data_IF_486022395063
#
_entry.id   IF_486022395063
#
_cell.length_a   1.000
_cell.length_b   1.000
_cell.length_c   1.000
_cell.angle_alpha   90.00
_cell.angle_beta   90.00
_cell.angle_gamma   90.00
#
_symmetry.space_group_name_H-M   'P 1'
#
loop_
_entity.id
_entity.type
_entity.pdbx_description
1 polymer ?
#
# COMPACT_ATOMS: atom_id res chain seq x y z
N UNK A 1 -25.99 -11.51 8.64
CA UNK A 1 -24.93 -11.00 7.35
C UNK A 1 -25.30 -10.28 6.81
N UNK A 2 -24.82 -8.84 6.76
CA UNK A 2 -25.57 -8.24 5.97
C UNK A 2 -24.95 -8.00 4.50
N UNK A 3 -25.17 -8.35 3.36
CA UNK A 3 -24.42 -8.70 2.08
C UNK A 3 -23.35 -6.82 2.04
N UNK A 4 -22.58 -7.19 1.72
CA UNK A 4 -21.45 -5.93 1.54
C UNK A 4 -22.51 -5.36 0.23
N UNK A 5 -22.87 -3.78 0.85
CA UNK A 5 -23.10 -2.91 0.08
C UNK A 5 -21.74 -2.71 -0.89
N UNK A 6 -21.29 -3.46 -2.20
CA UNK A 6 -21.19 -2.99 -2.84
C UNK A 6 -21.67 -1.41 -3.66
N UNK A 7 -20.87 -0.32 -2.63
CA UNK A 7 -21.04 0.54 -3.33
C UNK A 7 -20.40 0.93 -4.66
N UNK A 8 -20.94 0.52 -5.49
CA UNK A 8 -21.24 0.76 -6.75
C UNK A 8 -21.37 1.93 -6.93
N UNK A 9 -20.23 2.83 -6.31
CA UNK A 9 -20.29 3.97 -6.60
C UNK A 9 -20.15 4.57 -8.20
N UNK A 10 -21.34 5.13 -8.53
CA UNK A 10 -22.03 5.64 -9.75
C UNK A 10 -20.40 6.06 -10.53
N UNK A 11 -20.71 5.10 -11.64
CA UNK A 11 -19.72 5.97 -13.11
C UNK A 11 -20.28 7.06 -13.22
N UNK A 12 -19.68 8.38 -12.39
CA UNK A 12 -19.58 9.71 -12.48
C UNK A 12 -18.17 9.44 -13.58
N UNK A 13 -19.19 9.20 -15.09
CA UNK A 13 -18.01 9.56 -15.77
C UNK A 13 -18.37 10.99 -16.06
N UNK A 14 -17.31 11.54 -15.00
CA UNK A 14 -17.09 13.12 -15.64
C UNK A 14 -16.56 13.31 -17.38
N UNK A 15 -17.56 13.32 -17.97
CA UNK A 15 -17.14 13.80 -19.45
C UNK A 15 -17.73 15.72 -19.22
N UNK A 16 -16.20 16.01 -18.85
CA UNK A 16 -15.47 17.46 -18.79
C UNK A 16 -15.53 17.96 -20.55
N UNK A 17 -16.61 18.34 -21.37
CA UNK A 17 -16.50 18.54 -22.62
C UNK A 17 -16.04 19.73 -22.33
N UNK A 18 -14.96 20.61 -22.51
CA UNK A 18 -13.80 21.70 -22.29
C UNK A 18 -13.93 21.99 -24.06
N UNK A 19 -15.22 22.18 -24.32
CA UNK A 19 -15.16 22.65 -26.00
C UNK A 19 -15.21 24.00 -26.16
N UNK A 20 -13.68 24.05 -26.20
CA UNK A 20 -13.30 25.35 -26.67
C UNK A 20 -13.41 25.21 -28.37
N UNK A 21 -13.56 26.29 -28.77
CA UNK A 21 -13.82 26.72 -30.46
C UNK A 21 -13.09 25.78 -31.06
N UNK A 22 -11.74 25.16 -30.67
CA UNK A 22 -10.63 24.39 -31.34
C UNK A 22 -10.24 23.33 -30.54
N UNK A 23 -10.54 22.83 -29.54
CA UNK A 23 -10.07 21.63 -28.74
C UNK A 23 -11.29 20.95 -27.97
N UNK A 24 -10.88 19.54 -27.49
CA UNK A 24 -12.12 18.87 -27.19
C UNK A 24 -10.65 17.77 -26.48
N UNK A 25 -11.74 17.71 -24.81
CA UNK A 25 -11.14 17.48 -23.51
C UNK A 25 -11.90 16.40 -23.14
N UNK A 26 -11.75 15.06 -22.91
CA UNK A 26 -12.47 13.85 -22.46
C UNK A 26 -11.61 13.12 -21.43
N UNK A 27 -12.79 13.50 -20.26
CA UNK A 27 -12.08 12.50 -19.18
C UNK A 27 -12.75 11.61 -18.96
N UNK A 28 -12.75 10.04 -18.34
CA UNK A 28 -13.14 9.23 -17.80
C UNK A 28 -11.84 8.38 -16.64
N UNK A 29 -12.61 8.37 -15.72
CA UNK A 29 -12.58 8.00 -14.72
C UNK A 29 -13.52 6.35 -13.94
N UNK A 30 -13.11 5.29 -14.00
CA UNK A 30 -13.53 4.11 -13.11
C UNK A 30 -12.76 3.84 -12.26
N UNK A 31 -13.60 3.91 -10.83
CA UNK A 31 -13.40 3.31 -9.45
C UNK A 31 -13.76 2.30 -8.59
N UNK A 32 -13.29 1.33 -8.40
CA UNK A 32 -13.46 -0.08 -7.76
C UNK A 32 -12.90 -0.28 -6.40
N UNK A 33 -13.84 -0.47 -5.58
CA UNK A 33 -13.04 -0.87 -4.15
C UNK A 33 -14.22 -2.39 -4.15
N UNK A 34 -13.16 -3.10 -3.07
CA UNK A 34 -13.76 -4.35 -2.59
C UNK A 34 -13.03 -4.63 -0.79
N UNK A 35 -13.77 -4.90 0.16
CA UNK A 35 -13.39 -4.75 1.48
C UNK A 35 -14.36 -6.16 1.59
N UNK A 36 -13.30 -7.09 2.22
CA UNK A 36 -14.30 -8.22 3.21
C UNK A 36 -13.44 -8.31 4.43
N UNK A 37 -14.09 -8.15 5.62
CA UNK A 37 -13.41 -8.24 7.41
C UNK A 37 -13.69 -9.26 8.06
N UNK A 38 -13.23 -9.87 8.48
CA UNK A 38 -13.35 -11.18 9.57
C UNK A 38 -14.24 -9.42 10.96
N UNK A 39 -15.43 -11.10 11.07
CA UNK A 39 -16.04 -10.55 12.66
C UNK A 39 -15.84 -11.07 13.07
N UNK A 40 -14.89 -10.39 14.61
CA UNK A 40 -14.70 -11.00 15.68
C UNK A 40 -15.50 -11.61 16.72
N UNK A 41 -15.53 -12.96 17.43
CA UNK A 41 -16.25 -13.25 18.49
C UNK A 41 -15.57 -12.86 19.42
N UNK A 42 -16.20 -12.78 20.82
CA UNK A 42 -15.46 -12.33 22.30
C UNK A 42 -16.08 -12.80 22.98
N UNK A 43 -15.54 -13.73 23.36
CA UNK A 43 -15.68 -14.68 24.74
C UNK A 43 -15.08 -14.34 26.57
N UNK A 44 -15.49 -13.23 26.89
CA UNK A 44 -15.53 -12.90 28.00
C UNK A 44 -16.18 -13.23 29.69
N UNK A 45 -15.33 -13.70 30.62
CA UNK A 45 -16.10 -14.33 32.16
C UNK A 45 -14.93 -13.98 33.23
N UNK A 46 -14.97 -14.38 34.23
CA UNK A 46 -14.43 -14.71 35.13
C UNK A 46 -13.24 -15.81 35.19
N UNK A 47 -13.55 -17.01 34.51
CA UNK A 47 -13.27 -18.36 34.26
C UNK A 47 -13.99 -18.36 32.54
N UNK A 48 -13.20 -18.83 31.85
CA UNK A 48 -13.35 -19.76 31.16
C UNK A 48 -13.15 -21.54 30.68
N UNK A 49 -13.96 -21.97 30.29
CA UNK A 49 -13.48 -23.43 30.39
C UNK A 49 -14.50 -24.00 28.53
N UNK A 50 -13.50 -24.20 28.00
CA UNK A 50 -14.10 -24.78 26.94
C UNK A 50 -13.79 -26.22 26.39
N UNK A 51 -14.45 -27.45 26.27
CA UNK A 51 -14.02 -28.50 26.56
C UNK A 51 -15.11 -28.67 25.21
N UNK A 52 -14.39 -29.77 24.16
CA UNK A 52 -14.72 -30.18 22.88
C UNK A 52 -13.94 -31.35 22.21
N UNK A 53 -14.51 -32.02 21.26
CA UNK A 53 -13.50 -32.66 20.51
C UNK A 53 -12.17 -32.66 19.63
N UNK A 54 -12.93 -31.69 18.95
CA UNK A 54 -11.90 -30.40 18.20
C UNK A 54 -12.29 -28.81 18.50
N UNK A 55 -11.43 -27.93 18.57
CA UNK A 55 -11.75 -26.49 18.77
C UNK A 55 -10.83 -25.81 18.08
N UNK A 56 -11.99 -25.02 17.18
CA UNK A 56 -11.25 -23.32 16.31
C UNK A 56 -11.50 -22.29 16.42
N UNK A 57 -10.73 -21.36 17.53
CA UNK A 57 -10.72 -20.22 17.50
C UNK A 57 -10.12 -18.93 16.33
N UNK A 58 -10.95 -18.39 15.65
CA UNK A 58 -10.37 -17.86 14.09
C UNK A 58 -10.88 -16.67 14.43
N UNK A 59 -9.53 -15.82 14.37
CA UNK A 59 -10.10 -14.03 14.20
C UNK A 59 -10.92 -13.73 15.80
N UNK A 60 -10.59 -14.12 16.91
CA UNK A 60 -11.83 -13.89 17.52
C UNK A 60 -11.00 -14.16 19.27
N UNK A 61 -11.76 -13.35 20.32
CA UNK A 61 -11.03 -13.91 21.57
C UNK A 61 -11.86 -14.28 22.60
N UNK A 62 -11.32 -15.11 23.26
CA UNK A 62 -11.64 -15.82 24.44
C UNK A 62 -10.56 -15.28 26.00
N UNK A 63 -11.07 -13.84 26.62
CA UNK A 63 -10.25 -13.57 27.78
C UNK A 63 -11.13 -13.76 28.88
N UNK A 64 -10.22 -14.43 30.14
CA UNK A 64 -11.27 -14.26 31.58
C UNK A 64 -10.13 -13.23 32.54
N UNK A 65 -10.69 -13.11 33.57
CA UNK A 65 -10.38 -12.22 34.57
C UNK A 65 -9.65 -13.28 35.27
N UNK A 66 -9.67 -14.51 36.13
CA UNK A 66 -9.14 -15.32 36.69
C UNK A 66 -8.47 -16.76 36.04
N UNK A 67 -8.58 -17.57 35.09
CA UNK A 67 -8.05 -18.49 34.34
C UNK A 67 -9.11 -18.76 33.17
N UNK A 68 -8.32 -19.07 32.12
CA UNK A 68 -8.97 -19.80 30.83
C UNK A 68 -8.55 -21.25 30.81
N UNK A 69 -9.14 -22.25 30.25
CA UNK A 69 -9.13 -23.42 30.54
C UNK A 69 -9.62 -23.87 28.73
N UNK A 70 -9.04 -25.01 27.72
CA UNK A 70 -9.81 -24.91 27.06
C UNK A 70 -8.49 -26.09 26.37
N UNK A 71 -10.06 -27.31 26.51
CA UNK A 71 -9.59 -29.08 26.51
C UNK A 71 -10.42 -29.36 24.87
N UNK A 72 -9.17 -30.26 24.37
CA UNK A 72 -10.03 -31.07 22.70
C UNK A 72 -9.55 -32.40 23.20
N UNK A 73 -10.18 -33.15 22.91
CA UNK A 73 -10.08 -34.62 22.48
C UNK A 73 -8.89 -34.69 21.58
N UNK A 74 -9.24 -34.21 20.78
CA UNK A 74 -8.04 -34.02 19.55
C UNK A 74 -7.50 -33.10 19.11
N UNK A 75 -8.10 -32.01 18.55
CA UNK A 75 -7.06 -30.90 18.20
C UNK A 75 -7.60 -29.59 18.79
N UNK A 76 -6.97 -28.50 19.09
CA UNK A 76 -7.08 -27.11 19.00
C UNK A 76 -6.24 -26.19 17.92
N UNK A 77 -7.17 -25.60 17.36
CA UNK A 77 -6.64 -24.47 16.22
C UNK A 77 -6.58 -22.88 16.78
N UNK A 78 -5.44 -22.20 16.55
CA UNK A 78 -5.98 -20.57 17.01
C UNK A 78 -5.52 -20.23 16.19
N UNK A 79 -6.38 -19.62 15.33
CA UNK A 79 -5.58 -19.23 13.88
C UNK A 79 -6.29 -17.30 13.66
N UNK A 80 -5.15 -17.00 13.22
CA UNK A 80 -6.20 -15.33 12.64
C UNK A 80 -7.15 -15.14 11.61
N UNK A 81 -7.95 -14.63 11.57
CA UNK A 81 -8.97 -14.57 10.63
C UNK A 81 -8.28 -13.72 8.80
N UNK A 82 -8.20 -13.84 7.91
CA UNK A 82 -8.23 -12.75 6.86
C UNK A 82 -8.93 -11.76 6.77
N UNK A 83 -8.18 -10.22 6.58
CA UNK A 83 -9.19 -9.23 6.15
C UNK A 83 -8.66 -9.14 4.55
N UNK A 84 -8.94 -9.24 3.51
CA UNK A 84 -9.24 -8.54 2.45
C UNK A 84 -9.30 -7.15 1.70
N UNK A 85 -8.35 -6.42 1.00
CA UNK A 85 -8.88 -5.32 0.72
C UNK A 85 -8.26 -5.60 -0.97
N UNK A 86 -9.07 -4.33 -1.76
CA UNK A 86 -8.82 -4.55 -3.09
C UNK A 86 -9.64 -2.97 -3.98
N UNK A 87 -8.23 -2.25 -4.31
CA UNK A 87 -8.82 -0.86 -5.18
C UNK A 87 -8.34 -0.98 -6.40
N UNK A 88 -9.14 -0.26 -7.45
CA UNK A 88 -8.77 -0.38 -8.41
C UNK A 88 -8.96 1.00 -9.11
N UNK A 89 -8.17 1.73 -10.07
CA UNK A 89 -8.32 3.27 -10.52
C UNK A 89 -7.98 3.25 -11.57
N UNK A 90 -8.91 3.30 -12.58
CA UNK A 90 -8.42 3.37 -14.26
C UNK A 90 -8.66 5.05 -14.69
N UNK A 91 -7.55 5.71 -15.16
CA UNK A 91 -8.52 7.27 -15.40
C UNK A 91 -7.38 7.46 -16.89
N UNK A 92 -8.32 7.81 -17.83
CA UNK A 92 -8.06 8.08 -19.25
C UNK A 92 -8.38 9.13 -19.42
N UNK A 93 -7.73 10.44 -20.06
CA UNK A 93 -7.68 11.59 -20.77
C UNK A 93 -7.28 11.71 -21.97
N UNK A 94 -8.24 12.25 -22.78
CA UNK A 94 -7.69 12.56 -24.04
C UNK A 94 -7.95 13.42 -24.60
N UNK A 95 -7.21 14.37 -24.88
CA UNK A 95 -7.28 16.17 -25.34
C UNK A 95 -6.77 15.84 -26.79
N UNK A 96 -7.84 16.45 -27.65
CA UNK A 96 -7.48 16.72 -29.52
C UNK A 96 -7.31 18.23 -29.58
N UNK A 97 -7.31 18.63 -30.44
CA UNK A 97 -7.30 19.86 -31.54
C UNK A 97 -6.13 21.29 -31.35
N UNK A 98 -6.57 22.15 -31.08
CA UNK A 98 -5.41 22.97 -30.51
C UNK A 98 -4.69 22.89 -29.57
N UNK A 99 -3.31 22.91 -29.34
CA UNK A 99 -2.50 22.57 -27.40
C UNK A 99 -1.57 23.31 -27.85
N UNK A 100 -1.21 24.23 -26.95
CA UNK A 100 -0.29 24.84 -26.52
C UNK A 100 0.66 24.49 -26.26
N UNK A 101 2.13 24.61 -26.80
CA UNK A 101 3.48 24.22 -27.11
C UNK A 101 4.23 24.68 -25.83
N UNK A 102 5.38 24.36 -25.00
CA UNK A 102 6.59 25.09 -24.60
C UNK A 102 6.84 26.07 -25.52
N UNK A 103 7.14 27.51 -24.71
CA UNK A 103 7.66 28.75 -25.68
C UNK A 103 6.26 28.87 -26.36
N UNK A 104 6.81 29.94 -27.81
CA UNK A 104 5.94 30.43 -28.69
C UNK A 104 5.15 29.09 -29.86
N UNK A 105 5.02 28.01 -29.01
CA UNK A 105 4.46 26.81 -30.20
C UNK A 105 3.46 26.76 -30.09
N UNK A 106 2.77 26.51 -31.35
CA UNK A 106 0.97 26.15 -31.02
C UNK A 106 0.92 24.78 -32.18
N UNK A 107 0.45 24.00 -31.23
CA UNK A 107 0.23 22.46 -32.03
C UNK A 107 -1.02 22.25 -32.27
N UNK A 108 -1.46 21.47 -33.21
CA UNK A 108 -2.73 20.74 -33.81
C UNK A 108 -2.20 19.25 -33.23
N UNK A 109 -3.12 18.08 -32.77
CA UNK A 109 -3.04 17.16 -32.35
C UNK A 109 -3.91 16.24 -31.47
N UNK A 110 -3.26 15.24 -31.39
CA UNK A 110 -3.77 14.58 -29.99
C UNK A 110 -3.21 14.10 -29.12
N UNK A 111 -3.60 13.87 -28.08
CA UNK A 111 -2.80 12.97 -26.83
C UNK A 111 -3.84 12.40 -25.71
N UNK A 112 -3.03 11.72 -25.48
CA UNK A 112 -3.83 10.73 -24.77
C UNK A 112 -2.92 9.75 -23.27
N UNK A 113 -3.40 10.48 -22.32
CA UNK A 113 -2.92 10.18 -20.87
C UNK A 113 -3.46 8.40 -20.26
N UNK A 114 -3.32 7.95 -19.94
CA UNK A 114 -3.90 6.67 -19.13
C UNK A 114 -2.98 6.70 -17.78
N UNK A 115 -3.92 5.96 -16.37
CA UNK A 115 -3.42 5.94 -15.17
C UNK A 115 -4.26 4.59 -15.00
N UNK A 116 -3.39 3.72 -14.54
CA UNK A 116 -4.28 2.19 -13.99
C UNK A 116 -3.24 2.07 -12.65
N UNK A 117 -4.30 2.34 -11.66
CA UNK A 117 -3.72 1.65 -10.06
C UNK A 117 -4.43 0.26 -9.77
N UNK A 118 -3.34 -0.49 -9.37
CA UNK A 118 -4.62 -1.65 -8.52
C UNK A 118 -3.56 -2.06 -7.33
N UNK A 119 -4.66 -1.94 -5.99
CA UNK A 119 -4.00 -2.48 -4.83
C UNK A 119 -4.75 -3.70 -4.43
N UNK A 120 -4.14 -4.32 -4.14
CA UNK A 120 -4.80 -5.86 -2.96
C UNK A 120 -3.89 -5.88 -2.25
N UNK A 121 -4.61 -6.13 -0.88
CA UNK A 121 -4.24 -6.44 0.65
C UNK A 121 -4.85 -7.57 1.34
N UNK A 122 -4.00 -8.05 2.20
CA UNK A 122 -4.45 -9.63 3.02
C UNK A 122 -3.65 -8.96 4.30
N UNK A 123 -4.88 -8.80 4.81
CA UNK A 123 -4.06 -8.39 7.03
C UNK A 123 -4.30 -9.59 7.49
N UNK A 124 -4.32 -9.73 8.52
CA UNK A 124 -4.35 -11.13 9.72
C UNK A 124 -4.80 -9.91 10.73
N UNK A 125 -5.90 -10.77 11.24
CA UNK A 125 -6.82 -10.10 12.27
C UNK A 125 -6.23 -11.60 13.58
N UNK A 126 -5.82 -11.19 14.57
CA UNK A 126 -5.33 -12.08 15.07
C UNK A 126 -6.46 -12.84 16.68
N UNK A 127 -6.19 -14.14 16.41
CA UNK A 127 -7.30 -14.30 17.85
C UNK A 127 -6.35 -14.29 19.03
N UNK A 128 -7.18 -13.81 20.28
CA UNK A 128 -6.45 -13.73 21.67
C UNK A 128 -6.93 -14.73 22.69
N UNK A 129 -6.67 -15.95 22.91
CA UNK A 129 -6.64 -16.41 24.69
C UNK A 129 -6.19 -15.94 25.57
N UNK A 130 -6.54 -16.25 26.68
CA UNK A 130 -5.85 -15.13 27.96
C UNK A 130 -6.79 -15.40 28.73
N UNK A 131 -5.86 -14.77 30.42
CA UNK A 131 -6.79 -14.75 31.37
C UNK A 131 -5.14 -13.40 32.07
N UNK A 132 -6.22 -12.49 32.39
CA UNK A 132 -5.88 -11.26 33.18
C UNK A 132 -4.71 -11.19 34.41
N UNK A 133 -5.47 -12.65 35.35
CA UNK A 133 -4.60 -12.41 36.77
C UNK A 133 -4.44 -14.14 36.84
N UNK A 134 -5.18 -14.58 35.89
CA UNK A 134 -4.78 -16.12 36.05
C UNK A 134 -4.09 -16.71 35.16
N UNK A 135 -3.76 -18.10 35.28
CA UNK A 135 -3.40 -19.02 34.35
C UNK A 135 -4.27 -19.45 32.86
N UNK A 136 -3.20 -19.67 31.79
CA UNK A 136 -3.98 -20.31 30.51
C UNK A 136 -3.78 -21.68 30.83
N UNK A 137 -4.69 -22.70 30.76
CA UNK A 137 -4.07 -24.18 30.02
C UNK A 137 -5.02 -24.43 28.92
N UNK A 138 -3.88 -25.10 28.21
CA UNK A 138 -4.48 -25.34 26.88
C UNK A 138 -4.16 -27.12 26.71
N UNK A 139 -5.36 -28.04 26.65
CA UNK A 139 -5.18 -29.68 26.34
C UNK A 139 -5.60 -29.54 24.92
N UNK A 140 -4.35 -30.43 24.39
CA UNK A 140 -4.97 -31.11 22.82
C UNK A 140 -4.87 -32.73 23.40
N UNK A 141 -5.36 -33.27 22.64
CA UNK A 141 -5.19 -35.02 22.75
C UNK A 141 -4.46 -35.18 21.65
N UNK A 142 -4.48 -34.44 20.42
CA UNK A 142 -3.58 -34.97 19.17
C UNK A 142 -3.09 -33.63 18.80
N UNK A 143 -3.21 -32.46 18.61
CA UNK A 143 -2.50 -31.23 17.82
C UNK A 143 -3.11 -29.78 18.54
N UNK A 144 -1.99 -29.11 18.88
CA UNK A 144 -2.05 -27.99 19.13
C UNK A 144 -1.73 -26.96 17.97
N UNK A 145 -2.53 -25.96 17.30
CA UNK A 145 -1.78 -25.44 16.31
C UNK A 145 -2.17 -23.88 16.57
N UNK A 146 -1.11 -22.93 16.77
CA UNK A 146 -1.17 -21.47 16.82
C UNK A 146 -0.32 -20.83 15.69
N UNK A 147 -1.55 -19.74 14.82
CA UNK A 147 -1.22 -19.08 12.99
C UNK A 147 -1.62 -17.78 13.81
N UNK A 148 -0.56 -17.07 13.69
CA UNK A 148 -0.81 -15.06 13.82
C UNK A 148 -1.65 -14.81 14.54
N UNK A 149 -1.63 -15.53 15.80
CA UNK A 149 -2.36 -15.12 17.46
C UNK A 149 -1.74 -15.27 18.30
N UNK A 150 -2.26 -14.85 19.25
CA UNK A 150 -1.85 -14.58 20.78
C UNK A 150 -2.21 -15.58 22.14
N UNK A 151 -1.45 -15.87 22.36
CA UNK A 151 -1.66 -16.35 24.16
C UNK A 151 -1.46 -15.46 25.16
N UNK A 152 -2.19 -15.25 26.46
CA UNK A 152 -1.43 -13.89 26.96
C UNK A 152 -2.00 -14.28 28.66
N UNK A 153 -0.85 -14.66 29.82
CA UNK A 153 -1.14 -14.55 30.91
C UNK A 153 -0.20 -13.49 31.98
N UNK A 154 -0.72 -12.35 31.46
CA UNK A 154 0.50 -11.14 32.07
C UNK A 154 0.38 -11.12 33.70
N UNK A 155 0.13 -11.75 34.15
CA UNK A 155 0.30 -12.30 35.88
C UNK A 155 0.20 -13.97 35.97
N UNK A 156 -0.13 -14.75 34.99
CA UNK A 156 -0.45 -16.32 35.68
C UNK A 156 0.73 -17.24 34.62
N UNK A 157 0.62 -18.24 34.14
CA UNK A 157 1.42 -19.19 33.65
C UNK A 157 0.78 -19.56 32.24
N UNK A 158 1.62 -20.03 31.42
CA UNK A 158 0.75 -20.49 29.90
C UNK A 158 1.32 -22.11 29.95
N UNK A 159 0.32 -22.85 30.02
CA UNK A 159 0.67 -24.58 30.04
C UNK A 159 -0.24 -24.62 28.43
N UNK A 160 0.46 -25.57 28.12
CA UNK A 160 0.39 -25.90 26.56
C UNK A 160 0.92 -27.78 26.67
N UNK A 161 -0.18 -28.65 26.18
CA UNK A 161 -0.21 -29.56 26.57
C UNK A 161 -0.79 -30.52 25.08
N UNK A 162 0.37 -31.60 24.33
CA UNK A 162 -0.62 -31.91 23.22
C UNK A 162 -0.20 -32.95 22.50
N UNK A 163 0.00 -33.92 21.96
CA UNK A 163 0.76 -34.46 20.92
C UNK A 163 1.85 -34.38 19.76
N UNK A 164 1.44 -33.41 19.72
CA UNK A 164 2.63 -32.03 18.50
C UNK A 164 1.77 -30.58 18.97
N UNK A 165 2.92 -30.00 18.78
CA UNK A 165 2.50 -28.43 18.74
C UNK A 165 3.25 -27.72 17.83
N UNK A 166 2.39 -26.88 17.05
CA UNK A 166 3.12 -26.07 15.82
C UNK A 166 2.37 -24.36 16.55
N UNK A 167 3.44 -23.51 16.68
CA UNK A 167 3.48 -22.01 16.45
C UNK A 167 4.05 -21.03 15.37
N UNK A 168 3.12 -20.61 14.51
CA UNK A 168 3.77 -20.59 13.41
C UNK A 168 2.80 -18.78 13.12
N UNK A 169 4.02 -17.82 12.02
CA UNK A 169 3.50 -16.86 11.87
C UNK A 169 1.93 -17.54 10.77
N UNK A 170 0.93 -15.92 10.61
CA UNK A 170 0.41 -15.34 9.55
C UNK A 170 0.91 -14.34 8.42
N UNK A 171 0.50 -15.12 7.25
CA UNK A 171 1.30 -13.78 5.97
C UNK A 171 0.26 -12.70 6.49
N UNK A 172 0.83 -11.78 6.10
CA UNK A 172 0.19 -10.45 5.60
C UNK A 172 0.71 -9.73 4.19
N UNK A 173 0.21 -10.13 3.30
CA UNK A 173 0.38 -9.26 1.83
C UNK A 173 0.01 -7.98 1.13
N UNK A 174 0.49 -7.51 0.34
CA UNK A 174 0.79 -5.87 0.12
C UNK A 174 0.83 -6.06 -1.44
N UNK A 175 0.17 -5.46 -2.35
CA UNK A 175 0.67 -5.82 -3.79
C UNK A 175 0.27 -4.58 -4.41
N UNK A 176 0.97 -3.60 -5.14
CA UNK A 176 0.62 -2.44 -5.70
C UNK A 176 1.12 -2.61 -7.19
N UNK A 177 -0.19 -2.32 -8.30
CA UNK A 177 0.25 -2.08 -9.53
C UNK A 177 0.12 -0.71 -10.02
N UNK A 178 1.10 0.19 -10.33
CA UNK A 178 0.43 1.64 -10.92
C UNK A 178 1.69 1.38 -12.54
N UNK A 179 0.54 1.68 -13.26
CA UNK A 179 0.75 1.94 -15.05
C UNK A 179 0.36 3.18 -15.02
N UNK A 180 1.16 4.12 -15.94
CA UNK A 180 1.30 5.38 -16.59
C UNK A 180 1.52 5.08 -17.69
N UNK A 181 0.61 5.78 -18.79
CA UNK A 181 1.39 5.76 -20.26
C UNK A 181 0.69 7.17 -21.07
N UNK A 182 1.62 7.48 -21.62
CA UNK A 182 0.91 8.79 -22.20
C UNK A 182 1.27 8.59 -23.62
N UNK A 183 0.54 9.31 -24.53
CA UNK A 183 0.93 9.46 -26.22
C UNK A 183 0.74 10.78 -26.49
N UNK A 184 1.33 11.22 -27.53
CA UNK A 184 1.00 12.52 -28.45
C UNK A 184 1.35 12.42 -29.75
N UNK A 185 0.68 12.87 -30.74
CA UNK A 185 0.68 13.02 -32.09
C UNK A 185 0.62 14.31 -32.42
N UNK A 186 1.19 14.84 -33.45
CA UNK A 186 0.44 15.91 -34.17
C UNK A 186 1.32 16.60 -34.80
N UNK A 187 0.79 18.04 -35.62
CA UNK A 187 1.97 18.93 -35.78
C UNK A 187 1.72 20.23 -35.24
N UNK A 188 3.09 20.69 -35.40
CA UNK A 188 3.33 21.67 -34.14
C UNK A 188 3.88 22.81 -34.75
N UNK A 189 3.14 23.90 -35.09
CA UNK A 189 4.09 25.42 -35.55
C UNK A 189 4.72 26.25 -34.29
N UNK A 190 6.12 26.24 -34.51
CA UNK A 190 7.04 26.86 -33.72
C UNK A 190 7.54 28.17 -34.46
N UNK A 191 7.41 29.67 -33.73
CA UNK A 191 8.39 30.44 -33.93
C UNK A 191 9.53 30.52 -33.16
N UNK A 192 10.61 30.06 -33.81
CA UNK A 192 12.08 30.12 -33.62
C UNK A 192 12.85 31.42 -33.83
N UNK A 193 12.40 32.31 -32.77
CA UNK A 193 13.55 33.38 -32.91
C UNK A 193 14.56 33.07 -31.43
N UNK A 194 15.82 33.68 -32.38
CA UNK A 194 17.11 33.53 -30.90
C UNK A 194 17.07 34.48 -29.85
N UNK A 195 15.79 35.50 -30.78
CA UNK A 195 16.10 36.64 -29.51
C UNK A 195 14.45 36.19 -28.16
N UNK A 196 13.47 35.48 -28.79
CA UNK A 196 13.10 34.70 -27.73
C UNK A 196 13.57 33.44 -26.99
N UNK A 197 14.51 32.79 -27.41
CA UNK A 197 14.94 31.72 -26.62
C UNK A 197 16.01 32.13 -25.85
N UNK A 198 16.68 33.06 -26.04
CA UNK A 198 17.74 33.92 -24.66
C UNK A 198 16.98 34.58 -23.95
N UNK A 199 15.70 35.53 -24.25
CA UNK A 199 15.23 36.37 -23.25
C UNK A 199 14.47 35.24 -22.23
N UNK A 200 13.44 34.21 -22.87
CA UNK A 200 13.12 33.22 -21.97
C UNK A 200 14.06 32.50 -20.93
N UNK A 201 15.62 31.74 -21.44
CA UNK A 201 16.73 31.41 -21.06
C UNK A 201 17.10 32.72 -19.33
N UNK A 202 17.18 33.72 -19.63
CA UNK A 202 17.54 35.14 -19.03
C UNK A 202 16.58 35.03 -17.83
N UNK A 203 15.06 35.18 -18.22
CA UNK A 203 14.18 34.96 -17.20
C UNK A 203 14.02 33.69 -16.29
N UNK A 204 14.45 32.57 -16.87
CA UNK A 204 14.64 31.05 -15.96
C UNK A 204 15.67 31.21 -15.01
N UNK A 205 16.66 32.23 -15.90
CA UNK A 205 17.73 31.66 -14.92
C UNK A 205 17.42 33.06 -13.52
N UNK A 206 16.66 34.27 -14.19
CA UNK A 206 16.65 35.23 -12.60
C UNK A 206 15.83 34.10 -11.89
N UNK A 207 14.70 33.70 -12.18
CA UNK A 207 13.98 32.91 -11.50
C UNK A 207 15.07 31.68 -10.51
N UNK A 208 15.62 31.78 -10.95
CA UNK A 208 16.69 30.10 -10.40
C UNK A 208 17.77 31.12 -9.45
N UNK A 209 17.85 32.13 -9.33
CA UNK A 209 19.39 33.18 -8.66
C UNK A 209 18.11 33.48 -7.19
N UNK A 210 16.77 33.63 -7.57
CA UNK A 210 15.70 34.06 -6.33
C UNK A 210 15.53 32.81 -5.30
N UNK A 211 15.77 31.78 -6.09
CA UNK A 211 15.15 30.45 -5.68
C UNK A 211 16.42 30.05 -4.41
N UNK A 212 17.42 30.44 -4.80
CA UNK A 212 18.86 30.02 -4.10
C UNK A 212 19.40 30.83 -3.25
N UNK A 213 19.89 30.17 -1.99
CA UNK A 213 20.64 30.93 -0.59
C UNK A 213 21.72 31.42 -1.12
N UNK A 214 22.66 30.54 -1.64
CA UNK A 214 23.39 30.68 -2.06
C UNK A 214 24.58 32.18 -2.96
N UNK A 215 25.23 33.27 -2.36
CA UNK A 215 25.20 34.72 -3.22
C UNK A 215 25.69 34.31 -3.86
N UNK A 216 26.92 33.14 -4.60
CA UNK A 216 28.02 33.19 -5.20
C UNK A 216 26.98 32.14 -6.47
N UNK A 217 25.80 31.82 -6.36
CA UNK A 217 25.15 31.18 -7.20
C UNK A 217 24.03 32.32 -7.92
N UNK A 218 23.72 33.15 -7.19
CA UNK A 218 22.92 34.12 -7.72
C UNK A 218 23.95 35.02 -8.40
N UNK A 219 25.30 35.61 -8.07
CA UNK A 219 26.26 36.53 -8.74
C UNK A 219 26.36 35.83 -10.51
N UNK A 220 26.20 34.22 -10.61
CA UNK A 220 26.68 33.87 -11.69
C UNK A 220 25.48 33.63 -12.46
N UNK A 221 24.59 33.09 -11.73
CA UNK A 221 23.16 33.46 -12.84
C UNK A 221 22.40 34.29 -13.07
N UNK A 222 22.51 35.93 -12.59
CA UNK A 222 22.98 37.04 -12.81
C UNK A 222 23.74 37.53 -14.09
N UNK A 223 24.89 37.04 -13.87
CA UNK A 223 26.13 37.03 -14.84
C UNK A 223 25.57 36.90 -16.46
N UNK A 224 25.19 35.10 -16.25
CA UNK A 224 24.37 35.09 -17.39
C UNK A 224 23.74 35.16 -17.64
N UNK A 225 22.64 35.53 -17.08
CA UNK A 225 21.45 36.61 -17.65
C UNK A 225 21.22 37.96 -18.59
N UNK A 226 22.53 38.41 -17.89
CA UNK A 226 23.16 39.61 -18.39
C UNK A 226 23.30 38.87 -20.50
N UNK A 227 24.12 38.02 -20.00
CA UNK A 227 24.67 37.15 -21.63
C UNK A 227 24.48 36.80 -21.96
N UNK A 228 23.36 36.37 -21.70
CA UNK A 228 22.11 36.26 -22.53
C UNK A 228 21.20 37.41 -23.41
N UNK A 229 21.01 38.32 -22.02
CA UNK A 229 20.30 39.06 -22.60
C UNK A 229 20.96 40.84 -23.76
N UNK A 230 21.83 40.52 -23.42
CA UNK A 230 23.29 41.10 -24.47
C UNK A 230 22.86 39.96 -26.14
N UNK A 231 23.11 38.90 -25.97
CA UNK A 231 22.74 37.69 -26.92
C UNK A 231 21.39 38.36 -27.53
N UNK A 232 20.29 38.33 -26.99
CA UNK A 232 18.92 38.52 -27.40
C UNK A 232 18.58 39.94 -28.65
N UNK A 233 20.02 41.37 -27.21
CA UNK A 233 19.84 42.45 -28.29
C UNK A 233 20.76 42.48 -29.70
N UNK A 234 21.60 42.07 -29.51
CA UNK A 234 22.88 41.50 -30.74
C UNK A 234 21.93 40.83 -31.83
N UNK A 235 21.05 39.67 -31.30
CA UNK A 235 20.19 39.12 -32.08
C UNK A 235 19.05 39.41 -32.90
N UNK A 236 18.81 41.07 -32.89
CA UNK A 236 18.17 41.79 -33.14
C UNK A 236 18.32 43.02 -34.10
N UNK A 237 19.85 42.30 -34.03
CA UNK A 237 20.21 43.27 -35.54
C UNK A 237 20.31 41.89 -36.89
N UNK A 238 20.42 40.78 -36.85
CA UNK A 238 20.30 40.30 -37.70
C UNK A 238 18.92 39.78 -37.42
N UNK A 239 18.10 39.82 -38.95
CA UNK A 239 16.65 39.57 -38.93
C UNK A 239 16.48 37.80 -39.26
N UNK A 240 15.80 37.07 -38.34
CA UNK A 240 15.53 35.83 -38.14
C UNK A 240 14.63 35.44 -37.40
N UNK A 241 13.21 35.54 -37.94
CA UNK A 241 12.44 34.70 -37.35
C UNK A 241 12.12 33.69 -38.18
N UNK A 242 12.67 32.07 -37.57
CA UNK A 242 12.72 31.01 -38.29
C UNK A 242 10.76 30.81 -38.05
N UNK A 243 10.05 30.18 -39.17
CA UNK A 243 8.83 29.74 -38.77
C UNK A 243 9.34 27.74 -39.20
N UNK A 244 9.37 27.70 -38.06
CA UNK A 244 9.60 25.67 -37.95
C UNK A 244 8.34 25.19 -38.02
N UNK A 245 7.72 24.63 -38.69
CA UNK A 245 6.39 23.33 -38.94
C UNK A 245 7.10 21.96 -38.35
N UNK A 246 6.96 21.57 -37.56
CA UNK A 246 6.99 20.20 -37.01
C UNK A 246 5.91 19.19 -37.33
N UNK A 247 6.41 17.91 -37.94
CA UNK A 247 5.21 16.78 -37.10
C UNK A 247 5.86 15.58 -36.17
N UNK A 248 5.23 14.99 -35.36
CA UNK A 248 6.00 14.11 -34.70
C UNK A 248 4.81 13.59 -33.67
N UNK A 249 5.76 12.19 -33.16
CA UNK A 249 4.91 11.21 -32.37
C UNK A 249 5.62 11.25 -31.08
N UNK A 250 5.59 11.46 -29.89
CA UNK A 250 5.88 10.56 -28.31
C UNK A 250 4.49 9.69 -27.97
N UNK A 251 5.58 8.43 -27.26
CA UNK A 251 4.97 8.04 -26.21
C UNK A 251 5.53 7.27 -25.22
N UNK A 252 5.48 7.39 -23.87
CA UNK A 252 5.97 6.93 -22.86
C UNK A 252 4.75 5.79 -21.94
N UNK A 253 5.73 5.34 -21.34
CA UNK A 253 4.92 4.02 -20.38
C UNK A 253 5.48 3.83 -19.19
N UNK A 254 5.13 3.71 -18.36
CA UNK A 254 5.73 3.31 -16.70
C UNK A 254 5.25 2.07 -16.12
N UNK A 255 5.75 1.39 -15.76
CA UNK A 255 4.82 0.44 -14.86
C UNK A 255 5.78 0.07 -13.53
N UNK A 256 4.97 0.62 -12.32
CA UNK A 256 5.71 0.20 -10.56
C UNK A 256 4.88 -0.80 -10.55
N UNK A 257 5.56 -1.73 -9.95
CA UNK A 257 4.78 -2.86 -9.34
C UNK A 257 5.55 -3.03 -7.70
N UNK A 258 5.13 -3.63 -6.49
CA UNK A 258 5.40 -3.29 -5.56
C UNK A 258 4.43 -4.53 -4.85
N UNK A 259 5.47 -5.42 -3.88
CA UNK A 259 4.75 -6.36 -3.10
C UNK A 259 5.11 -6.57 -2.39
N UNK A 260 5.19 -6.29 -1.04
CA UNK A 260 5.12 -7.30 0.44
C UNK A 260 4.75 -7.84 0.99
N UNK A 261 5.26 -8.93 1.67
CA UNK A 261 5.10 -10.00 2.32
C UNK A 261 5.71 -9.84 3.50
N UNK A 262 4.66 -9.79 4.50
CA UNK A 262 5.06 -9.75 6.18
C UNK A 262 4.61 -10.38 7.37
N UNK A 263 5.16 -11.18 8.26
CA UNK A 263 4.53 -11.61 8.98
C UNK A 263 4.18 -11.29 10.30
N UNK A 264 2.74 -11.32 10.66
CA UNK A 264 1.95 -11.22 12.13
C UNK A 264 2.10 -12.60 12.93
N UNK A 265 3.46 -12.48 13.92
CA UNK A 265 3.76 -13.55 14.75
C UNK A 265 2.93 -13.88 15.49
N UNK A 266 3.12 -15.22 15.71
CA UNK A 266 2.51 -15.46 17.06
C UNK A 266 3.03 -15.38 18.65
N UNK A 267 2.23 -14.85 19.31
CA UNK A 267 3.07 -14.47 20.70
C UNK A 267 2.35 -15.65 21.89
N UNK A 268 3.41 -16.12 22.72
CA UNK A 268 2.69 -16.77 23.95
C UNK A 268 3.51 -15.92 25.26
N UNK A 269 3.04 -15.35 26.09
CA UNK A 269 3.31 -14.29 26.97
C UNK A 269 2.60 -14.38 28.48
N UNK A 270 3.57 -14.80 29.11
CA UNK A 270 3.24 -15.16 30.55
C UNK A 270 3.98 -14.31 31.90
N UNK A 271 3.30 -13.62 32.55
CA UNK A 271 4.12 -12.88 33.53
C UNK A 271 5.19 -14.18 34.48
N UNK A 272 4.28 -15.29 34.32
CA UNK A 272 5.42 -16.36 35.20
C UNK A 272 6.02 -17.35 34.19
N UNK A 273 5.59 -18.73 34.27
CA UNK A 273 6.40 -19.70 33.47
C UNK A 273 5.17 -19.88 32.20
N UNK A 274 5.80 -20.53 31.08
CA UNK A 274 5.70 -20.94 30.38
C UNK A 274 5.98 -22.57 29.71
N UNK A 275 5.08 -23.41 29.92
CA UNK A 275 5.32 -25.15 29.89
C UNK A 275 4.73 -25.49 28.53
N UNK A 276 5.75 -25.82 27.37
CA UNK A 276 5.23 -26.53 26.29
C UNK A 276 5.87 -28.02 26.72
N UNK A 277 4.15 -29.10 26.19
CA UNK A 277 4.99 -30.08 26.34
C UNK A 277 4.34 -30.80 24.99
N UNK A 278 5.29 -31.46 23.99
CA UNK A 278 4.84 -32.26 22.96
C UNK A 278 5.08 -33.88 23.26
N UNK A 279 3.81 -34.54 23.69
CA UNK A 279 3.82 -35.49 24.49
C UNK A 279 3.62 -36.92 23.64
N UNK A 280 3.67 -36.68 21.93
CA UNK A 280 3.21 -38.36 21.38
C UNK A 280 4.14 -39.07 20.91
N UNK A 281 5.25 -39.46 22.43
CA UNK A 281 6.66 -40.36 22.12
C UNK A 281 7.73 -40.42 20.85
N UNK A 282 7.54 -41.11 19.84
CA UNK A 282 8.56 -40.32 18.61
C UNK A 282 7.48 -40.24 17.26
N UNK A 283 6.44 -39.80 17.90
CA UNK A 283 5.35 -38.88 16.80
C UNK A 283 5.65 -37.12 17.66
N UNK A 284 6.11 -37.18 18.60
CA UNK A 284 5.60 -35.58 19.22
C UNK A 284 6.96 -34.87 18.35
N UNK A 285 6.26 -33.80 18.31
CA UNK A 285 6.80 -32.50 17.60
C UNK A 285 6.43 -31.43 17.86
N UNK A 286 7.47 -30.10 18.08
CA UNK A 286 7.45 -28.94 18.30
C UNK A 286 7.93 -28.08 17.61
N UNK A 287 7.40 -27.05 16.97
CA UNK A 287 7.44 -26.28 15.75
C UNK A 287 7.67 -24.65 16.47
N UNK A 288 7.96 -24.13 16.48
CA UNK A 288 7.91 -22.36 16.67
C UNK A 288 8.89 -21.85 15.40
N UNK A 289 7.92 -21.64 14.85
CA UNK A 289 8.52 -20.57 13.51
C UNK A 289 7.76 -18.79 13.67
N UNK A 290 8.27 -18.20 13.53
CA UNK A 290 7.70 -16.85 13.44
C UNK A 290 7.02 -16.51 14.65
N UNK A 291 7.39 -17.32 15.84
CA UNK A 291 6.59 -17.38 17.26
C UNK A 291 7.53 -16.74 18.31
N UNK A 292 6.39 -15.38 19.03
CA UNK A 292 7.31 -15.12 19.91
C UNK A 292 7.21 -15.83 21.12
N UNK A 293 8.04 -16.31 21.97
CA UNK A 293 7.74 -16.60 24.00
C UNK A 293 8.34 -16.19 24.24
N UNK A 294 7.68 -15.42 25.62
CA UNK A 294 8.25 -15.05 26.66
C UNK A 294 7.45 -15.26 28.26
N UNK A 295 8.31 -15.62 29.27
CA UNK A 295 8.47 -15.84 30.43
C UNK A 295 9.26 -15.23 31.44
N UNK A 296 8.87 -15.17 32.60
CA UNK A 296 10.11 -15.78 34.00
C UNK A 296 10.66 -16.96 33.64
N UNK A 297 10.09 -18.11 32.92
CA UNK A 297 11.12 -19.68 32.74
C UNK A 297 10.10 -20.22 32.12
N UNK A 298 10.52 -20.52 30.89
CA UNK A 298 10.31 -21.36 29.41
C UNK A 298 11.03 -22.87 29.79
N UNK A 299 9.91 -23.91 29.94
CA UNK A 299 10.09 -25.01 29.57
C UNK A 299 9.83 -25.43 27.99
N UNK A 300 10.26 -26.44 27.38
CA UNK A 300 10.17 -26.59 26.09
C UNK A 300 10.37 -28.04 25.80
#
# INVERSE_FOLDING_TARGET
VMPGQATTQLEEAYQQINSGLLSNNIISTHEAHSATSAVASSLGGNTITIKAKDIDIKGSSAISDAATSIVAGQSIVIEAANNFSSSSIDRKETSSGLMAGAGLRIGFGHQMQSFDGQSAAITASASTVGSTTGNVQILAGDKYQQVGSDVLAPNGSIDISARAVDVTEAREINKQTVEQSFEQSGMSLGISSVVASTLQNAQNQIKASTQTNDDRLKILAMANAAVNAKMALDARKTDGIEVVLGYGQTSSQSIISSQSDTARVSALKAGERINIQASGGEDSNLTIQGGQVSGKAINL
#
